data_IF_500691947168
#
_entry.id   IF_500691947168
#
_cell.length_a   1.000
_cell.length_b   1.000
_cell.length_c   1.000
_cell.angle_alpha   90.00
_cell.angle_beta   90.00
_cell.angle_gamma   90.00
#
_symmetry.space_group_name_H-M   'P 1'
#
loop_
_entity.id
_entity.type
_entity.pdbx_description
1 polymer ?
#
# COMPACT_ATOMS: atom_id res chain seq x y z
N UNK A 1 -5.50 1.55 -13.14
CA UNK A 1 -4.36 0.82 -13.58
C UNK A 1 -3.38 0.20 -12.73
N UNK A 2 -2.61 -0.96 -12.74
CA UNK A 2 -1.62 -1.53 -11.77
C UNK A 2 -0.59 -1.12 -12.30
N UNK A 3 0.25 -0.43 -11.49
CA UNK A 3 1.35 -0.27 -12.61
C UNK A 3 2.87 -0.74 -11.46
N UNK A 4 3.63 -1.81 -11.86
CA UNK A 4 4.78 -2.42 -11.04
C UNK A 4 6.06 -0.93 -10.72
N UNK A 5 6.06 -0.83 -10.07
CA UNK A 5 7.04 0.37 -9.56
C UNK A 5 8.08 -0.33 -9.98
N UNK A 6 9.21 0.57 -10.26
CA UNK A 6 10.59 -0.03 -10.96
C UNK A 6 11.46 0.01 -9.58
N UNK A 7 11.96 -1.26 -8.84
CA UNK A 7 12.23 -1.03 -7.61
C UNK A 7 14.11 -0.50 -7.48
N UNK A 8 13.78 0.75 -6.76
CA UNK A 8 14.94 1.74 -6.59
C UNK A 8 16.00 0.66 -6.10
N UNK A 9 16.84 0.67 -6.98
CA UNK A 9 18.87 0.31 -6.84
C UNK A 9 18.27 0.03 -4.86
N UNK A 10 18.29 -0.82 -4.73
CA UNK A 10 18.60 -1.28 -2.64
C UNK A 10 17.66 -0.18 -2.13
N UNK A 11 16.31 -0.95 -1.73
CA UNK A 11 15.31 -1.00 -0.41
C UNK A 11 14.30 -0.32 -0.34
N UNK A 12 13.37 -0.28 -1.90
CA UNK A 12 12.32 0.10 -2.29
C UNK A 12 10.71 -0.71 -1.83
N UNK A 13 10.51 -1.51 -1.14
CA UNK A 13 9.55 -2.83 -0.88
C UNK A 13 8.21 -2.82 -1.05
N UNK A 14 8.24 -1.64 -2.05
CA UNK A 14 6.67 -1.30 -2.96
C UNK A 14 6.72 -2.16 -3.63
N UNK A 15 5.75 -3.65 -3.19
CA UNK A 15 5.41 -4.62 -4.10
C UNK A 15 4.45 -4.12 -5.17
N UNK A 16 3.92 -3.06 -4.94
CA UNK A 16 2.55 -2.73 -5.88
C UNK A 16 2.17 -1.15 -5.72
N UNK A 17 1.96 -0.17 -6.60
CA UNK A 17 1.58 1.17 -6.32
C UNK A 17 -0.05 1.28 -7.21
N UNK A 18 -0.76 1.17 -7.03
CA UNK A 18 -2.42 1.05 -7.66
C UNK A 18 -2.88 2.58 -7.45
N UNK A 19 -3.08 3.64 -8.95
CA UNK A 19 -3.80 4.96 -8.98
C UNK A 19 -5.04 4.38 -9.45
N UNK A 20 -6.46 5.29 -9.08
CA UNK A 20 -7.38 5.54 -9.15
C UNK A 20 -7.97 6.71 -8.60
N UNK A 21 -9.14 7.07 -9.07
CA UNK A 21 -10.14 8.19 -8.78
C UNK A 21 -10.20 8.20 -7.51
N UNK A 22 -9.89 7.64 -6.33
CA UNK A 22 -10.20 7.54 -5.24
C UNK A 22 -8.63 7.50 -4.21
N UNK A 23 -7.34 8.18 -5.06
CA UNK A 23 -6.36 8.54 -4.46
C UNK A 23 -4.90 7.39 -5.13
N UNK A 24 -4.20 7.06 -4.38
CA UNK A 24 -2.88 6.23 -4.18
C UNK A 24 -2.82 5.52 -3.36
N UNK A 25 -2.56 4.04 -4.00
CA UNK A 25 -2.28 2.81 -2.76
C UNK A 25 -1.34 2.12 -3.19
N UNK A 26 -0.48 1.83 -1.80
CA UNK A 26 0.80 1.17 -1.75
C UNK A 26 -0.19 -0.59 -1.71
N UNK A 27 0.50 -1.45 -1.65
CA UNK A 27 -0.39 -2.36 -1.54
C UNK A 27 1.21 -3.70 -1.69
N UNK A 28 1.38 -4.05 -0.22
CA UNK A 28 2.39 -5.01 0.01
C UNK A 28 1.91 -6.64 0.26
N UNK A 29 2.27 -7.65 -0.54
CA UNK A 29 1.38 -8.69 -0.51
C UNK A 29 2.47 -9.62 0.59
N UNK A 30 2.18 -9.87 1.85
CA UNK A 30 2.96 -10.87 2.69
C UNK A 30 2.37 -12.43 2.23
N UNK A 31 2.99 -13.39 1.61
CA UNK A 31 2.88 -14.28 2.04
C UNK A 31 3.72 -15.66 3.32
N UNK A 32 2.35 -15.93 3.80
CA UNK A 32 2.53 -16.94 4.97
C UNK A 32 1.97 -18.03 5.10
N UNK A 33 2.19 -19.60 3.99
CA UNK A 33 1.87 -20.15 3.80
C UNK A 33 1.97 -21.23 5.54
N UNK A 34 0.89 -21.66 5.46
CA UNK A 34 0.47 -22.63 6.43
C UNK A 34 0.46 -21.59 8.07
N UNK A 35 0.73 -20.55 7.83
CA UNK A 35 0.37 -19.70 8.87
C UNK A 35 -0.74 -19.55 10.03
N UNK A 36 -0.51 -18.87 11.34
CA UNK A 36 -1.92 -18.25 11.68
C UNK A 36 -1.20 -16.87 11.53
N UNK A 37 -2.30 -15.80 11.48
CA UNK A 37 -2.48 -14.68 11.39
C UNK A 37 -3.10 -13.63 12.24
N UNK A 38 -2.77 -13.17 13.19
CA UNK A 38 -3.47 -12.47 14.15
C UNK A 38 -3.51 -10.96 13.69
N UNK A 39 -4.35 -9.67 13.69
CA UNK A 39 -4.66 -8.73 13.46
C UNK A 39 -5.47 -7.70 14.39
N UNK A 40 -4.69 -6.91 15.46
CA UNK A 40 -5.08 -6.18 16.07
C UNK A 40 -4.88 -4.82 15.64
N UNK A 41 -5.56 -3.72 16.12
CA UNK A 41 -5.62 -2.04 15.46
C UNK A 41 -4.10 -1.51 15.48
N UNK A 42 -2.66 -2.82 16.56
CA UNK A 42 -1.31 -2.12 16.33
C UNK A 42 -0.65 -2.89 16.09
N UNK A 43 -1.05 -4.27 15.73
CA UNK A 43 -0.01 -5.52 15.76
C UNK A 43 -0.68 -6.19 15.28
N UNK A 44 0.60 -7.26 14.23
CA UNK A 44 0.09 -7.89 13.56
C UNK A 44 1.23 -9.73 13.83
N UNK A 45 0.67 -10.14 14.27
CA UNK A 45 1.69 -11.74 14.59
C UNK A 45 1.27 -12.54 13.47
N UNK A 46 2.20 -13.11 13.21
CA UNK A 46 2.45 -14.27 12.35
C UNK A 46 3.20 -15.80 13.53
N UNK A 47 2.21 -16.51 13.31
CA UNK A 47 2.09 -17.66 14.28
C UNK A 47 2.58 -17.43 15.49
N UNK A 48 2.23 -16.07 16.04
CA UNK A 48 2.41 -15.51 17.71
C UNK A 48 3.52 -15.00 17.71
N UNK A 49 4.04 -14.63 17.00
CA UNK A 49 5.67 -13.81 16.88
C UNK A 49 4.68 -12.60 16.36
N UNK A 50 5.61 -11.05 16.68
CA UNK A 50 5.40 -9.80 16.50
C UNK A 50 6.20 -9.42 15.22
N UNK A 51 5.23 -8.74 13.92
CA UNK A 51 6.27 -8.37 12.91
C UNK A 51 5.91 -6.61 13.18
N UNK A 52 6.89 -6.33 12.10
CA UNK A 52 7.17 -4.86 11.30
C UNK A 52 6.04 -4.32 10.31
N UNK A 53 5.49 -5.94 9.56
CA UNK A 53 4.57 -5.12 8.70
C UNK A 53 3.66 -4.10 8.30
N UNK A 54 2.86 -3.40 9.97
CA UNK A 54 2.67 -2.65 9.92
C UNK A 54 3.39 -1.00 9.80
N UNK A 55 4.21 -1.49 10.66
CA UNK A 55 5.67 0.08 10.43
C UNK A 55 6.11 0.05 9.16
N UNK A 56 6.73 -0.91 8.82
CA UNK A 56 6.88 -0.99 7.36
C UNK A 56 5.98 -0.35 6.18
N UNK A 57 4.54 -0.83 6.16
CA UNK A 57 3.84 -0.29 5.42
C UNK A 57 3.31 1.19 5.48
N UNK A 58 3.32 1.79 7.32
CA UNK A 58 2.97 3.32 6.91
C UNK A 58 4.51 3.88 6.53
N UNK A 59 5.77 3.46 6.54
CA UNK A 59 7.18 4.08 5.88
C UNK A 59 6.92 4.20 4.73
N UNK A 60 6.36 3.09 3.50
CA UNK A 60 6.05 3.26 2.22
C UNK A 60 4.67 3.85 1.87
N UNK A 61 3.97 4.21 2.88
CA UNK A 61 2.72 4.95 2.43
C UNK A 61 3.88 6.15 2.87
N UNK A 62 4.07 6.63 3.98
CA UNK A 62 4.43 8.14 4.19
C UNK A 62 5.90 8.82 2.86
N UNK A 63 6.71 7.53 2.41
CA UNK A 63 7.78 7.38 1.71
C UNK A 63 6.96 8.01 -0.14
N UNK A 64 6.18 7.13 -0.23
CA UNK A 64 5.39 7.35 -1.83
C UNK A 64 4.44 8.53 -1.83
N UNK A 65 4.29 9.01 -0.38
CA UNK A 65 3.23 10.54 -0.53
C UNK A 65 4.37 11.49 -0.71
N UNK A 66 5.84 11.69 0.00
CA UNK A 66 6.89 12.80 -0.20
C UNK A 66 7.19 12.48 -1.60
N UNK A 67 7.64 11.41 -2.50
CA UNK A 67 7.82 11.07 -3.83
C UNK A 67 6.95 12.03 -4.86
N UNK A 68 5.47 11.36 -4.85
CA UNK A 68 4.87 12.32 -5.24
C UNK A 68 4.18 13.66 -5.50
N UNK A 69 4.75 13.81 -4.02
CA UNK A 69 4.25 15.28 -3.84
C UNK A 69 5.92 16.14 -4.30
N UNK A 70 6.91 15.88 -4.35
CA UNK A 70 7.92 16.35 -4.96
C UNK A 70 8.20 16.70 -6.44
N UNK A 71 7.09 15.54 -7.14
CA UNK A 71 7.19 15.62 -8.66
C UNK A 71 5.69 16.35 -8.94
N UNK A 72 4.88 16.50 -8.19
CA UNK A 72 3.66 17.00 -8.55
C UNK A 72 2.91 18.76 -8.12
N UNK A 73 4.19 18.84 -6.93
CA UNK A 73 3.79 20.00 -6.47
C UNK A 73 2.94 20.65 -5.47
N UNK A 74 2.26 19.51 -5.42
CA UNK A 74 1.09 19.15 -3.89
C UNK A 74 1.00 18.00 -3.42
N UNK A 75 0.24 17.68 -2.30
CA UNK A 75 0.04 16.21 -1.39
C UNK A 75 -1.26 15.39 -2.41
N UNK A 76 -0.42 14.43 -2.32
CA UNK A 76 -1.75 13.49 -2.71
C UNK A 76 -2.57 12.19 -2.06
N UNK A 77 -3.14 11.59 -1.42
CA UNK A 77 -3.51 11.08 -0.43
C UNK A 77 -2.75 9.23 -0.79
N UNK A 78 -2.13 9.08 -0.09
CA UNK A 78 -1.44 7.44 -0.28
C UNK A 78 -2.33 7.03 0.77
N UNK A 79 -2.70 5.47 0.54
CA UNK A 79 -3.18 4.61 1.10
C UNK A 79 -2.25 3.53 1.49
N UNK A 80 -2.14 2.54 2.81
CA UNK A 80 -1.34 1.23 3.05
C UNK A 80 -2.56 0.16 2.87
N UNK A 81 -2.08 -0.56 2.38
CA UNK A 81 -2.79 -2.00 1.69
C UNK A 81 -1.80 -3.43 2.58
N UNK A 82 -1.88 -3.87 3.49
CA UNK A 82 -1.54 -5.20 3.51
C UNK A 82 -2.41 -6.47 3.09
N UNK A 83 -2.15 -7.65 2.01
CA UNK A 83 -2.86 -8.64 1.75
C UNK A 83 -2.13 -10.03 1.72
N UNK A 84 -2.66 -10.53 2.83
CA UNK A 84 -2.12 -11.75 3.66
C UNK A 84 -2.68 -12.88 2.57
N UNK A 85 -1.99 -13.56 2.00
CA UNK A 85 -1.71 -14.92 1.22
C UNK A 85 -1.38 -16.60 1.89
N UNK A 86 -1.59 -16.98 1.65
CA UNK A 86 -1.33 -18.89 1.98
C UNK A 86 -1.21 -18.71 3.44
N UNK A 87 -1.90 -18.19 4.00
CA UNK A 87 -2.12 -18.04 5.49
C UNK A 87 -2.94 -19.48 5.70
N UNK A 88 -2.77 -20.18 6.70
CA UNK A 88 -3.89 -21.48 7.04
C UNK A 88 -4.99 -20.52 8.21
N UNK A 89 -4.87 -19.55 8.61
CA UNK A 89 -5.90 -19.21 9.46
C UNK A 89 -5.79 -17.37 9.69
N UNK A 90 -6.96 -16.63 9.86
CA UNK A 90 -6.45 -14.99 9.90
C UNK A 90 -7.63 -14.73 10.92
N UNK A 91 -7.19 -14.18 11.73
CA UNK A 91 -8.30 -13.74 12.88
C UNK A 91 -7.78 -11.75 12.68
N UNK A 92 -9.00 -11.45 12.07
CA UNK A 92 -8.63 -9.65 13.02
C UNK A 92 -9.53 -9.39 13.73
N UNK A 93 -9.16 -9.18 14.40
CA UNK A 93 -9.68 -8.80 16.19
C UNK A 93 -10.25 -7.38 16.28
N UNK A 94 -9.09 -6.60 14.88
CA UNK A 94 -9.41 -5.05 15.21
C UNK A 94 -8.74 -4.56 13.92
N UNK A 95 -9.32 -3.83 13.26
CA UNK A 95 -8.66 -3.30 11.77
C UNK A 95 -7.65 -2.27 11.96
N UNK A 96 -6.46 -1.97 11.89
CA UNK A 96 -5.62 -0.99 11.97
C UNK A 96 -6.32 0.41 11.48
N UNK A 97 -6.53 1.54 12.06
CA UNK A 97 -7.21 2.47 11.17
C UNK A 97 -6.36 3.23 10.12
N UNK A 98 -5.18 3.28 9.78
CA UNK A 98 -4.41 3.51 8.92
C UNK A 98 -4.04 2.92 7.54
N UNK A 99 -4.16 1.45 8.42
CA UNK A 99 -3.24 0.44 6.92
C UNK A 99 -4.69 -0.64 6.93
N UNK A 100 -4.86 -0.72 5.59
CA UNK A 100 -6.07 -1.77 5.37
C UNK A 100 -5.06 -3.27 5.44
N UNK A 101 -5.48 -4.46 5.72
CA UNK A 101 -5.01 -6.03 6.48
C UNK A 101 -6.49 -6.66 5.53
N UNK A 102 -6.40 -7.32 4.59
CA UNK A 102 -6.97 -7.93 3.26
C UNK A 102 -6.50 -9.01 2.94
N UNK A 103 -7.20 -9.79 2.71
CA UNK A 103 -7.32 -11.23 2.03
C UNK A 103 -6.84 -10.78 0.42
N UNK A 104 -6.29 -11.72 -0.70
CA UNK A 104 -6.59 -11.63 -1.77
C UNK A 104 -7.48 -11.51 -2.35
N UNK A 105 -8.80 -12.11 -2.37
CA UNK A 105 -10.13 -11.65 -2.51
C UNK A 105 -10.84 -10.42 -1.94
N UNK A 106 -10.07 -10.01 -1.13
CA UNK A 106 -11.31 -9.30 -0.29
C UNK A 106 -10.32 -7.53 -1.08
N UNK A 107 -9.18 -7.66 -1.50
CA UNK A 107 -8.36 -6.79 -1.99
C UNK A 107 -9.15 -5.35 -3.06
N UNK A 108 -9.31 -6.21 -3.67
CA UNK A 108 -10.11 -5.82 -5.39
C UNK A 108 -11.65 -5.23 -4.79
N UNK A 109 -12.87 -5.78 -3.87
CA UNK A 109 -13.75 -5.73 -3.17
C UNK A 109 -13.33 -4.17 -2.48
N UNK A 110 -12.53 -4.53 -1.48
CA UNK A 110 -12.07 -3.04 -0.83
C UNK A 110 -11.57 -1.71 -2.16
N UNK A 111 -10.89 -1.75 -3.18
CA UNK A 111 -10.36 -1.15 -3.65
C UNK A 111 -11.65 -0.26 -4.54
N UNK A 112 -12.39 -1.24 -4.84
CA UNK A 112 -13.53 -0.81 -5.42
C UNK A 112 -14.98 0.15 -4.94
N UNK A 113 -14.37 -0.36 -3.22
CA UNK A 113 -15.49 0.67 -2.67
C UNK A 113 -14.68 1.84 -2.08
N UNK A 114 -13.91 2.44 -2.89
CA UNK A 114 -13.45 3.37 -2.35
C UNK A 114 -13.77 4.77 -2.81
N UNK A 115 -14.15 5.86 -2.07
CA UNK A 115 -14.60 7.14 -3.10
C UNK A 115 -13.81 8.11 -3.52
N UNK A 116 -14.36 8.54 -4.69
CA UNK A 116 -13.39 8.95 -5.51
C UNK A 116 -13.29 10.77 -4.93
N UNK A 117 -11.38 10.75 -4.91
CA UNK A 117 -11.36 12.38 -3.94
C UNK A 117 -10.34 13.30 -5.35
N UNK A 118 -9.75 12.42 -6.39
CA UNK A 118 -9.58 12.95 -7.38
C UNK A 118 -10.19 13.42 -8.43
N UNK A 119 -10.20 14.83 -8.92
CA UNK A 119 -10.73 14.63 -10.28
C UNK A 119 -10.16 14.76 -11.84
N UNK A 120 -10.58 14.09 -12.41
CA UNK A 120 -9.70 13.45 -13.90
C UNK A 120 -8.72 14.30 -14.36
N UNK A 121 -8.39 15.30 -14.29
CA UNK A 121 -7.42 16.35 -14.18
C UNK A 121 -6.03 16.11 -13.38
N UNK A 122 -6.74 16.01 -11.89
CA UNK A 122 -6.04 15.12 -11.01
C UNK A 122 -5.44 13.86 -11.20
N UNK A 123 -6.57 13.05 -11.41
CA UNK A 123 -6.02 11.76 -11.34
C UNK A 123 -4.92 11.63 -12.81
N UNK A 124 -5.35 12.29 -13.95
CA UNK A 124 -3.58 12.04 -15.28
C UNK A 124 -2.61 12.36 -14.64
N UNK A 125 -2.37 13.84 -14.15
CA UNK A 125 -1.41 14.32 -13.06
C UNK A 125 -0.38 13.28 -12.63
N UNK A 126 -1.27 12.53 -11.12
CA UNK A 126 -0.90 11.71 -10.39
C UNK A 126 -0.53 10.10 -11.06
N UNK A 127 -0.99 9.54 -12.40
CA UNK A 127 -0.92 8.69 -12.96
C UNK A 127 0.48 9.06 -13.78
N UNK A 128 1.11 9.79 -14.75
CA UNK A 128 1.69 10.57 -15.00
C UNK A 128 2.92 10.10 -14.44
N UNK A 129 2.81 10.92 -13.04
CA UNK A 129 3.82 11.13 -11.67
C UNK A 129 4.67 9.58 -11.37
N UNK A 130 3.39 8.87 -10.91
CA UNK A 130 3.92 7.67 -10.87
C UNK A 130 4.39 6.29 -11.81
N UNK A 131 4.27 6.76 -12.78
CA UNK A 131 5.13 6.43 -14.39
C UNK A 131 5.99 7.13 -14.89
N UNK A 132 6.40 8.30 -13.93
CA UNK A 132 8.06 8.67 -14.25
C UNK A 132 9.31 7.91 -13.38
N UNK A 133 10.10 7.88 -13.99
CA UNK A 133 10.76 6.67 -13.57
C UNK A 133 12.01 7.95 -12.67
N UNK A 134 11.87 9.18 -12.78
CA UNK A 134 12.35 9.74 -12.00
C UNK A 134 11.45 10.10 -10.43
N UNK A 135 10.35 10.02 -10.50
CA UNK A 135 9.39 9.70 -9.23
C UNK A 135 10.32 8.98 -8.11
N UNK A 136 10.31 7.95 -8.78
CA UNK A 136 11.26 6.70 -7.79
C UNK A 136 12.68 6.76 -7.51
N UNK A 137 13.60 7.26 -8.43
CA UNK A 137 15.20 7.44 -8.44
C UNK A 137 15.23 8.07 -7.43
N UNK A 138 14.74 9.42 -7.55
CA UNK A 138 14.83 10.38 -6.01
C UNK A 138 14.81 9.83 -4.27
N UNK A 139 15.95 9.87 -3.54
CA UNK A 139 15.54 9.33 -2.18
C UNK A 139 15.60 10.87 -1.69
N UNK A 140 14.58 10.51 -0.76
CA UNK A 140 14.60 11.87 -0.06
C UNK A 140 15.33 12.16 0.74
#
# INVERSE_FOLDING_TARGET
>A
MLHPVPAGTRGSDIDHVVVGAAGVFTINSKFHEGARIWVGSRRLLVSGQKTDHLRNTRYDVARTQKLLEAVIGSSVPVRGAIVIVGAKEITIREQPDDIAVLTAPQLVRWLKKQKPILEPTQLAVVVAAVRAEVTWSNEP
#
